data_IF_914027287580
#
_entry.id   IF_914027287580
#
_cell.length_a   1.000
_cell.length_b   1.000
_cell.length_c   1.000
_cell.angle_alpha   90.00
_cell.angle_beta   90.00
_cell.angle_gamma   90.00
#
_symmetry.space_group_name_H-M   'P 1'
#
loop_
_entity.id
_entity.type
_entity.pdbx_description
1 polymer ?
#
# COMPACT_ATOMS: atom_id res chain seq x y z
N UNK A 1 -29.99 41.78 -1.85
CA UNK A 1 -28.68 41.38 -2.18
C UNK A 1 -27.95 39.75 -2.37
N UNK A 2 -27.94 39.23 -3.43
CA UNK A 2 -28.06 38.35 -3.79
C UNK A 2 -27.17 36.83 -3.12
N UNK A 3 -28.27 36.16 -2.79
CA UNK A 3 -27.16 34.49 -1.60
C UNK A 3 -26.63 33.48 -2.34
N UNK A 4 -26.24 34.11 -4.37
CA UNK A 4 -25.82 32.25 -5.02
C UNK A 4 -24.05 32.53 -4.89
N UNK A 5 -23.39 33.38 -4.65
CA UNK A 5 -21.77 33.27 -4.76
C UNK A 5 -20.97 32.51 -4.25
N UNK A 6 -21.21 31.81 -3.04
CA UNK A 6 -20.73 31.14 -2.68
C UNK A 6 -20.24 29.62 -3.03
N UNK A 7 -20.78 29.04 -4.01
CA UNK A 7 -20.89 27.48 -4.33
C UNK A 7 -20.27 27.38 -6.06
N UNK A 8 -19.08 28.23 -6.08
CA UNK A 8 -18.11 28.63 -6.91
C UNK A 8 -16.61 28.35 -6.88
N UNK A 9 -16.55 27.83 -5.70
CA UNK A 9 -14.58 27.83 -5.32
C UNK A 9 -14.64 26.65 -5.10
N UNK A 10 -15.20 25.37 -5.18
CA UNK A 10 -14.94 23.79 -4.59
C UNK A 10 -14.66 23.25 -6.42
N UNK A 11 -14.83 23.83 -7.16
CA UNK A 11 -14.61 23.11 -8.04
C UNK A 11 -12.95 23.30 -9.54
N UNK A 12 -12.22 23.86 -8.72
CA UNK A 12 -10.97 24.53 -9.52
C UNK A 12 -9.97 23.83 -8.98
N UNK A 13 -9.87 22.83 -7.78
CA UNK A 13 -8.87 21.71 -7.46
C UNK A 13 -8.38 20.23 -8.07
N UNK A 14 -9.63 19.78 -9.13
CA UNK A 14 -9.49 18.72 -9.73
C UNK A 14 -8.79 18.69 -11.02
N UNK A 15 -7.96 19.64 -11.88
CA UNK A 15 -7.73 19.80 -12.76
C UNK A 15 -6.14 19.48 -12.92
N UNK A 16 -5.33 19.30 -11.49
CA UNK A 16 -3.76 18.80 -11.49
C UNK A 16 -3.46 17.70 -11.78
N UNK A 17 -4.30 16.49 -11.64
CA UNK A 17 -4.07 14.84 -11.45
C UNK A 17 -4.48 13.97 -12.88
N UNK A 18 -4.62 15.48 -13.78
CA UNK A 18 -4.50 14.66 -15.29
C UNK A 18 -3.45 14.60 -15.87
N UNK A 19 -2.21 15.24 -15.92
CA UNK A 19 -1.21 14.88 -16.24
C UNK A 19 -0.32 14.06 -16.17
N UNK A 20 -0.32 13.28 -16.10
CA UNK A 20 0.74 11.86 -16.10
C UNK A 20 0.04 10.81 -17.24
N UNK A 21 -0.99 11.12 -17.94
CA UNK A 21 -1.78 10.56 -19.00
C UNK A 21 -1.42 11.06 -20.33
N UNK A 22 -0.03 10.70 -21.11
CA UNK A 22 0.15 11.01 -22.63
C UNK A 22 1.47 10.26 -22.83
N UNK A 23 2.03 9.07 -22.77
CA UNK A 23 2.65 8.56 -23.55
C UNK A 23 2.30 7.04 -24.42
N UNK A 24 1.50 6.97 -24.84
CA UNK A 24 1.17 5.67 -25.66
C UNK A 24 1.89 5.39 -27.01
N UNK A 25 2.56 3.79 -26.55
CA UNK A 25 2.84 3.37 -27.52
C UNK A 25 3.86 2.64 -28.18
N UNK A 26 4.09 1.53 -28.07
CA UNK A 26 4.62 0.10 -28.65
C UNK A 26 6.11 -0.03 -29.12
N UNK A 27 6.85 -0.99 -28.02
CA UNK A 27 7.88 -1.76 -28.71
C UNK A 27 7.83 -2.88 -27.76
N UNK A 28 7.65 -4.82 -28.14
CA UNK A 28 7.86 -5.26 -27.47
C UNK A 28 9.32 -6.39 -27.36
N UNK A 29 9.38 -6.75 -25.71
CA UNK A 29 9.81 -7.29 -25.42
C UNK A 29 9.43 -8.48 -24.48
N UNK A 30 9.31 -9.21 -25.05
CA UNK A 30 8.58 -10.54 -24.53
C UNK A 30 9.77 -10.92 -22.69
N UNK A 31 9.56 -10.55 -21.60
CA UNK A 31 9.53 -11.20 -19.97
C UNK A 31 8.54 -11.94 -19.79
N UNK A 32 9.24 -13.10 -19.81
CA UNK A 32 8.13 -14.37 -19.34
C UNK A 32 7.65 -14.31 -17.59
N UNK A 33 6.59 -13.41 -17.07
CA UNK A 33 6.16 -13.31 -16.04
C UNK A 33 5.31 -14.18 -16.07
N UNK A 34 5.16 -15.21 -14.98
CA UNK A 34 3.96 -16.22 -14.69
C UNK A 34 2.46 -15.08 -14.11
N UNK A 35 1.65 -15.23 -14.87
CA UNK A 35 0.21 -14.96 -14.97
C UNK A 35 -0.22 -14.68 -13.64
N UNK A 36 0.03 -13.88 -12.79
CA UNK A 36 -0.97 -13.05 -12.14
C UNK A 36 -2.57 -12.57 -12.74
N UNK A 37 -2.94 -13.55 -13.01
CA UNK A 37 -4.63 -13.31 -13.46
C UNK A 37 -4.90 -13.02 -12.00
N UNK A 38 -5.20 -11.56 -12.52
CA UNK A 38 -6.04 -10.48 -11.41
C UNK A 38 -7.45 -10.87 -11.77
N UNK A 39 -7.83 -12.39 -10.97
CA UNK A 39 -8.96 -12.63 -11.00
C UNK A 39 -10.09 -11.78 -10.60
N UNK A 40 -9.78 -10.51 -10.74
CA UNK A 40 -10.81 -9.08 -10.49
C UNK A 40 -12.71 -10.16 -10.98
N UNK A 41 -12.77 -10.94 -10.05
CA UNK A 41 -14.04 -11.36 -9.44
C UNK A 41 -14.61 -10.86 -8.32
N UNK A 42 -15.62 -10.37 -7.87
CA UNK A 42 -16.55 -10.00 -6.42
C UNK A 42 -15.90 -11.24 -5.63
N UNK A 43 -14.87 -11.04 -4.84
CA UNK A 43 -14.38 -11.95 -3.93
C UNK A 43 -15.20 -11.44 -2.42
N UNK A 44 -16.23 -12.77 -2.02
CA UNK A 44 -16.49 -11.96 -0.67
C UNK A 44 -15.62 -11.91 0.06
N UNK A 45 -15.33 -10.58 1.64
CA UNK A 45 -14.00 -10.23 2.11
C UNK A 45 -13.51 -11.90 2.57
N UNK A 46 -14.27 -12.72 2.86
CA UNK A 46 -14.12 -14.41 3.43
C UNK A 46 -12.63 -15.00 2.25
N UNK A 47 -13.38 -15.05 1.19
CA UNK A 47 -12.05 -15.74 -0.19
C UNK A 47 -11.20 -14.59 -0.10
N UNK A 48 -11.31 -13.40 -0.04
CA UNK A 48 -9.74 -12.68 0.07
C UNK A 48 -8.83 -12.76 1.42
N UNK A 49 -9.82 -12.99 2.63
CA UNK A 49 -8.90 -13.25 3.55
C UNK A 49 -8.16 -14.77 3.65
N UNK A 50 -9.38 -15.85 3.19
CA UNK A 50 -8.75 -17.34 2.75
C UNK A 50 -6.98 -17.01 1.96
N UNK A 51 -7.34 -16.63 0.87
CA UNK A 51 -6.24 -16.11 -0.31
C UNK A 51 -4.86 -15.53 0.52
N UNK A 52 -4.94 -14.47 1.25
CA UNK A 52 -3.98 -13.92 1.79
C UNK A 52 -3.13 -14.81 2.53
N UNK A 53 -3.90 -15.87 3.70
CA UNK A 53 -3.80 -16.72 4.80
C UNK A 53 -3.10 -17.64 3.56
N UNK A 54 -3.32 -18.29 2.37
CA UNK A 54 -2.67 -19.15 1.68
C UNK A 54 -1.40 -18.59 1.66
N UNK A 55 -1.26 -17.26 0.93
CA UNK A 55 -0.02 -16.55 0.41
C UNK A 55 0.64 -17.02 1.77
N UNK A 56 0.28 -16.22 2.86
CA UNK A 56 1.41 -15.98 4.32
C UNK A 56 1.87 -17.41 4.53
N UNK A 57 1.03 -18.49 4.46
CA UNK A 57 1.55 -20.02 4.76
C UNK A 57 2.44 -20.44 3.57
N UNK A 58 2.44 -19.86 2.47
CA UNK A 58 3.53 -20.15 1.61
C UNK A 58 5.05 -19.46 1.62
N UNK A 59 4.72 -17.85 2.18
CA UNK A 59 6.41 -17.63 2.37
C UNK A 59 7.02 -18.22 3.46
N UNK A 60 8.20 -18.48 2.73
CA UNK A 60 9.39 -18.92 3.49
C UNK A 60 9.52 -17.82 4.91
N UNK A 61 10.47 -18.55 5.58
CA UNK A 61 10.71 -18.05 6.69
C UNK A 61 11.71 -16.61 7.14
N UNK A 62 12.76 -16.54 6.04
CA UNK A 62 13.55 -15.23 5.23
C UNK A 62 12.38 -14.44 4.52
N UNK A 63 11.29 -15.05 3.75
CA UNK A 63 10.73 -14.16 3.27
C UNK A 63 9.49 -13.18 4.46
N UNK A 64 9.44 -13.76 5.41
CA UNK A 64 8.57 -13.47 7.02
C UNK A 64 9.69 -12.59 7.73
N UNK A 65 10.64 -12.67 7.40
CA UNK A 65 11.71 -12.06 8.37
C UNK A 65 12.26 -10.77 7.42
N UNK A 66 12.02 -10.90 6.65
CA UNK A 66 12.06 -9.51 5.46
C UNK A 66 11.21 -8.92 5.55
N UNK A 67 9.50 -9.22 5.31
CA UNK A 67 8.78 -8.56 5.23
C UNK A 67 8.28 -7.34 6.83
N UNK A 68 8.71 -8.62 8.21
CA UNK A 68 8.42 -7.64 9.21
C UNK A 68 9.79 -6.31 9.62
N UNK A 69 11.11 -6.78 8.67
CA UNK A 69 12.09 -5.65 8.59
C UNK A 69 11.62 -4.46 7.21
N UNK A 70 11.22 -4.82 6.27
CA UNK A 70 10.48 -3.72 5.45
C UNK A 70 9.28 -2.94 6.37
N UNK A 71 8.35 -3.71 6.68
CA UNK A 71 7.33 -2.95 8.10
C UNK A 71 7.61 -2.31 8.58
N UNK A 72 8.96 -2.64 9.67
CA UNK A 72 9.35 -1.30 10.64
C UNK A 72 9.97 -0.77 9.87
N UNK A 73 10.78 -0.49 8.91
CA UNK A 73 11.26 0.45 8.01
C UNK A 73 10.33 1.42 7.67
N UNK A 74 9.80 0.66 6.90
CA UNK A 74 8.11 1.56 6.36
C UNK A 74 7.84 2.82 7.42
N UNK A 75 7.41 1.80 8.37
CA UNK A 75 6.86 3.16 9.51
C UNK A 75 7.81 4.16 10.31
N UNK A 76 9.30 3.72 10.53
CA UNK A 76 9.73 4.58 10.72
C UNK A 76 10.56 5.94 10.00
N UNK A 77 10.52 5.23 8.50
CA UNK A 77 10.38 5.94 7.07
C UNK A 77 9.23 7.32 7.17
N UNK A 78 8.06 6.57 7.44
CA UNK A 78 6.62 7.60 7.36
C UNK A 78 6.62 8.18 8.65
N UNK A 79 7.05 8.04 9.63
CA UNK A 79 7.11 8.85 10.89
C UNK A 79 8.17 9.96 10.79
N UNK A 80 9.21 9.59 10.23
CA UNK A 80 10.41 10.81 10.10
C UNK A 80 9.77 11.57 9.12
N UNK A 81 8.72 11.25 8.13
CA UNK A 81 8.27 11.83 6.79
C UNK A 81 7.57 12.69 7.72
N UNK A 82 6.39 12.44 8.40
CA UNK A 82 5.45 13.49 9.52
C UNK A 82 6.58 14.38 10.34
N UNK A 83 7.55 14.29 10.19
CA UNK A 83 8.46 15.02 11.73
C UNK A 83 8.17 14.55 13.15
N UNK A 84 8.20 13.37 13.24
CA UNK A 84 8.13 12.73 14.45
C UNK A 84 9.62 12.90 14.94
N UNK A 85 9.27 12.47 16.56
CA UNK A 85 10.33 12.68 17.48
C UNK A 85 11.33 11.09 17.08
N UNK A 86 12.67 11.32 17.32
CA UNK A 86 13.39 9.87 17.18
C UNK A 86 12.41 8.55 17.98
N UNK A 87 12.22 9.08 19.04
CA UNK A 87 11.25 7.95 19.96
C UNK A 87 10.07 7.64 19.52
N UNK A 88 9.45 8.46 18.65
CA UNK A 88 8.13 7.95 18.63
C UNK A 88 8.36 7.13 16.96
N UNK A 89 9.55 7.64 16.30
CA UNK A 89 9.42 7.38 15.26
C UNK A 89 10.06 5.98 15.51
N UNK A 90 10.93 5.52 16.57
CA UNK A 90 10.84 3.82 17.01
C UNK A 90 10.00 3.30 17.74
N UNK A 91 9.04 3.99 18.07
CA UNK A 91 8.18 3.38 18.37
C UNK A 91 7.26 2.99 17.63
N UNK A 92 6.78 3.67 16.39
CA UNK A 92 5.94 3.54 15.10
C UNK A 92 6.46 2.14 14.49
N UNK A 93 8.37 1.92 14.54
CA UNK A 93 8.97 0.87 13.93
C UNK A 93 8.34 -0.58 14.39
N UNK A 94 8.61 -0.23 15.82
CA UNK A 94 8.24 -1.54 16.77
C UNK A 94 7.10 -1.97 16.55
N UNK A 95 6.31 -1.26 16.83
CA UNK A 95 4.74 -1.45 16.39
C UNK A 95 4.20 -2.15 15.42
N UNK A 96 5.35 -1.48 14.27
CA UNK A 96 4.63 -1.84 12.94
C UNK A 96 5.48 -3.66 12.42
N UNK A 97 6.55 -3.72 13.18
CA UNK A 97 7.12 -5.22 13.51
C UNK A 97 6.41 -6.24 14.14
N UNK A 98 5.49 -5.49 15.08
CA UNK A 98 5.05 -6.44 16.24
C UNK A 98 3.72 -6.53 15.01
N UNK A 99 2.94 -5.82 14.46
CA UNK A 99 1.50 -6.16 14.22
C UNK A 99 1.94 -7.09 12.76
N UNK A 100 3.28 -7.20 12.18
CA UNK A 100 3.36 -8.04 11.20
C UNK A 100 4.01 -9.27 11.73
N UNK A 101 4.79 -9.29 12.74
CA UNK A 101 4.89 -10.34 12.94
C UNK A 101 3.43 -11.51 13.49
N UNK A 102 2.32 -10.80 14.22
CA UNK A 102 1.68 -11.33 14.46
C UNK A 102 0.58 -12.10 13.45
N UNK A 103 0.32 -10.89 12.27
CA UNK A 103 -0.04 -10.86 10.78
C UNK A 103 0.31 -12.41 9.70
N UNK A 104 1.88 -12.47 10.07
CA UNK A 104 2.98 -13.51 9.95
C UNK A 104 2.85 -14.83 10.37
N UNK A 105 2.43 -14.74 11.92
CA UNK A 105 2.11 -16.11 12.52
C UNK A 105 3.42 -16.32 13.03
N UNK A 106 4.47 -15.43 12.82
CA UNK A 106 6.15 -15.48 13.80
C UNK A 106 5.67 -15.06 14.74
N UNK A 107 5.53 -15.72 15.82
CA UNK A 107 5.53 -15.68 18.05
C UNK A 107 6.47 -16.56 18.06
#
# INVERSE_FOLDING_TARGET
MNKNFILAIAAVSLAALAGCSDSQQASEAQTTQPTAAAAAGSSTEAEAMKTAEELVKSMTPAQKTAAIGDARTAAEAAARAAGQSDALITQAGEAAADAAQKALGVQ
#
